data_IF_591558576869
#
_entry.id   IF_591558576869
#
_cell.length_a   1.000
_cell.length_b   1.000
_cell.length_c   1.000
_cell.angle_alpha   90.00
_cell.angle_beta   90.00
_cell.angle_gamma   90.00
#
_symmetry.space_group_name_H-M   'P 1'
#
loop_
_entity.id
_entity.type
_entity.pdbx_description
1 polymer ?
#
# COMPACT_ATOMS: atom_id res chain seq x y z
N UNK A 1 2.44 -13.77 3.63
CA UNK A 1 3.79 -14.43 3.63
C UNK A 1 4.57 -13.28 3.41
N UNK A 2 5.39 -12.74 3.42
CA UNK A 2 6.31 -11.65 3.32
C UNK A 2 7.64 -12.33 2.70
N UNK A 3 7.05 -13.02 1.27
CA UNK A 3 8.11 -13.70 0.65
C UNK A 3 8.01 -13.23 -1.24
N UNK A 4 7.54 -11.81 -0.83
CA UNK A 4 7.16 -11.31 -2.25
C UNK A 4 8.22 -10.04 -2.40
N UNK A 5 9.51 -10.38 -3.12
CA UNK A 5 10.50 -9.27 -3.10
C UNK A 5 10.08 -8.16 -4.27
N UNK A 6 9.19 -8.06 -5.23
CA UNK A 6 8.65 -7.11 -5.62
C UNK A 6 7.85 -5.94 -4.77
N UNK A 7 7.07 -6.56 -3.84
CA UNK A 7 6.44 -5.56 -3.45
C UNK A 7 7.31 -4.92 -2.07
N UNK A 8 8.31 -5.71 -1.47
CA UNK A 8 9.63 -4.63 -0.48
C UNK A 8 10.45 -4.17 -1.80
N UNK A 9 10.74 -4.36 -2.62
CA UNK A 9 11.53 -3.78 -3.56
C UNK A 9 10.49 -2.03 -3.88
N UNK A 10 9.51 -2.16 -4.41
CA UNK A 10 8.07 -1.14 -4.31
C UNK A 10 8.09 -0.39 -3.37
N UNK A 11 7.68 -0.87 -1.88
CA UNK A 11 7.94 0.01 -0.91
C UNK A 11 9.40 0.98 -1.38
N UNK A 12 10.65 0.53 -1.21
CA UNK A 12 11.87 1.06 -0.94
C UNK A 12 11.53 2.10 -2.15
N UNK A 13 11.37 1.79 -3.36
CA UNK A 13 11.30 3.26 -4.61
C UNK A 13 9.97 3.69 -4.11
N UNK A 14 9.22 3.43 -3.74
CA UNK A 14 8.08 4.53 -3.55
C UNK A 14 8.82 5.63 -2.37
N UNK A 15 9.17 5.27 -1.12
CA UNK A 15 9.86 5.55 -0.05
C UNK A 15 10.71 6.57 -0.68
N UNK A 16 12.10 6.21 -1.75
CA UNK A 16 12.61 6.91 -2.12
C UNK A 16 12.18 8.62 -3.23
N UNK A 17 11.16 8.03 -3.80
CA UNK A 17 10.67 8.90 -4.84
C UNK A 17 9.96 9.91 -3.96
N UNK A 18 9.26 9.39 -2.58
CA UNK A 18 8.23 10.17 -2.03
C UNK A 18 9.21 11.00 -1.47
N UNK A 19 10.11 11.02 -1.18
CA UNK A 19 11.36 11.88 -0.51
C UNK A 19 11.42 12.61 -1.21
N UNK A 20 11.94 12.65 -2.30
CA UNK A 20 12.29 13.25 -3.69
C UNK A 20 11.27 14.28 -4.01
N UNK A 21 10.25 14.12 -3.73
CA UNK A 21 8.69 14.55 -4.21
C UNK A 21 8.61 15.76 -3.55
N UNK A 22 8.70 17.53 -3.66
CA UNK A 22 8.67 18.48 -2.70
C UNK A 22 7.05 18.77 -2.15
N UNK A 23 6.47 17.89 -2.87
CA UNK A 23 4.88 18.46 -3.07
C UNK A 23 4.35 17.05 -2.07
N UNK A 24 5.11 15.93 -1.78
CA UNK A 24 4.26 15.05 -1.00
C UNK A 24 5.24 14.97 0.46
N UNK A 25 5.67 16.03 0.86
CA UNK A 25 6.15 15.85 2.16
C UNK A 25 5.28 16.30 3.26
N UNK A 26 5.19 15.35 4.16
CA UNK A 26 4.53 15.22 5.58
C UNK A 26 4.46 16.60 6.35
N UNK A 27 3.27 17.51 6.20
CA UNK A 27 3.20 18.64 6.75
C UNK A 27 2.20 19.26 6.10
N UNK A 28 1.52 18.99 4.36
CA UNK A 28 0.56 19.65 3.71
C UNK A 28 -0.77 18.89 3.71
N UNK A 29 -0.62 17.94 4.63
CA UNK A 29 -2.21 16.91 4.27
C UNK A 29 -2.76 17.45 5.75
N UNK A 30 -3.73 18.26 5.69
CA UNK A 30 -4.62 18.17 6.79
C UNK A 30 -5.65 17.47 7.71
N UNK A 31 -5.30 15.78 7.48
CA UNK A 31 -6.20 14.89 7.38
C UNK A 31 -5.52 13.53 8.51
N UNK A 32 -4.12 13.95 8.56
CA UNK A 32 -3.13 12.89 9.17
C UNK A 32 -3.33 13.63 10.70
N UNK A 33 -4.27 13.20 11.69
CA UNK A 33 -3.75 13.14 13.50
C UNK A 33 -2.67 12.58 13.59
N UNK A 34 -1.28 13.26 13.23
CA UNK A 34 -0.14 13.05 14.12
C UNK A 34 -0.36 13.68 15.49
N UNK A 35 0.03 12.96 16.86
CA UNK A 35 0.91 12.81 18.17
C UNK A 35 1.95 14.23 17.89
N UNK A 36 1.76 15.50 18.64
CA UNK A 36 2.65 16.15 18.84
C UNK A 36 4.18 15.47 18.79
N UNK A 37 4.83 15.91 17.62
CA UNK A 37 6.28 15.90 17.52
C UNK A 37 6.54 14.04 16.95
N UNK A 38 5.08 13.49 16.52
CA UNK A 38 5.43 12.33 15.77
C UNK A 38 6.02 12.35 14.21
N UNK A 39 6.53 12.36 13.51
CA UNK A 39 7.16 11.95 11.81
C UNK A 39 6.55 10.80 11.52
N UNK A 40 5.68 10.59 10.71
CA UNK A 40 5.80 9.17 10.03
C UNK A 40 7.00 9.20 8.09
N UNK A 41 7.00 8.43 8.15
CA UNK A 41 7.47 7.78 6.79
C UNK A 41 6.69 8.56 5.25
N UNK A 42 6.53 8.87 4.56
CA UNK A 42 5.91 8.89 3.43
C UNK A 42 5.28 7.89 2.81
N UNK A 43 5.88 6.68 2.97
CA UNK A 43 5.52 5.47 3.00
C UNK A 43 5.03 4.84 4.09
N UNK A 44 3.76 4.32 4.09
CA UNK A 44 3.81 3.71 5.87
C UNK A 44 3.76 2.20 5.70
N UNK A 45 4.59 0.70 5.83
CA UNK A 45 3.72 -0.38 5.93
C UNK A 45 3.29 -1.14 7.19
N UNK A 46 1.97 -0.75 6.71
CA UNK A 46 1.20 -1.05 8.26
C UNK A 46 0.78 -2.77 8.30
N UNK A 47 1.12 -3.33 7.94
CA UNK A 47 1.13 -5.02 7.55
C UNK A 47 2.07 -6.00 8.38
N UNK A 48 2.42 -7.13 8.59
CA UNK A 48 3.36 -8.03 8.58
C UNK A 48 4.53 -8.09 8.10
N UNK A 49 4.73 -7.63 6.87
CA UNK A 49 5.22 -7.50 6.08
C UNK A 49 6.30 -5.67 5.90
N UNK A 50 8.17 -5.99 5.86
CA UNK A 50 8.60 -5.16 6.39
C UNK A 50 9.04 -4.37 5.34
N UNK A 51 7.33 -3.45 4.71
CA UNK A 51 7.84 -2.85 3.47
C UNK A 51 9.08 -1.75 3.23
N UNK A 52 9.32 -1.00 5.06
CA UNK A 52 10.40 -0.13 5.26
C UNK A 52 10.88 -0.46 6.74
N UNK A 53 12.49 -0.75 6.79
CA UNK A 53 12.59 -1.79 8.02
C UNK A 53 12.37 -0.91 9.52
N UNK A 54 11.77 -1.61 10.22
CA UNK A 54 11.15 -1.07 11.09
C UNK A 54 11.99 -1.37 12.50
N UNK A 55 12.06 -0.87 13.61
CA UNK A 55 13.20 -0.85 14.92
C UNK A 55 12.58 -2.11 15.33
N UNK A 56 13.00 -2.98 16.08
CA UNK A 56 13.00 -4.30 16.65
C UNK A 56 11.24 -4.29 17.69
N UNK A 57 11.43 -3.40 18.43
CA UNK A 57 10.36 -3.14 19.26
C UNK A 57 8.84 -3.42 19.30
N UNK A 58 8.59 -1.84 17.79
CA UNK A 58 7.81 -1.45 17.03
C UNK A 58 7.14 -2.86 16.11
N UNK A 59 8.15 -3.57 15.63
CA UNK A 59 7.68 -4.74 15.05
C UNK A 59 7.09 -5.95 15.77
N UNK A 60 6.83 -5.79 17.44
CA UNK A 60 6.53 -7.14 17.98
C UNK A 60 5.27 -6.53 17.67
N UNK A 61 4.63 -5.27 18.25
CA UNK A 61 3.49 -4.62 18.50
C UNK A 61 2.98 -4.89 17.17
N UNK A 62 3.52 -4.01 16.17
CA UNK A 62 2.58 -4.75 14.88
C UNK A 62 2.08 -5.76 14.70
N UNK A 63 3.22 -7.01 15.22
CA UNK A 63 3.07 -8.30 14.30
C UNK A 63 1.28 -8.58 15.32
N UNK A 64 1.47 -8.27 16.53
CA UNK A 64 0.14 -9.15 17.29
C UNK A 64 -0.80 -8.45 16.91
N UNK A 65 -1.30 -6.56 16.90
CA UNK A 65 -1.95 -6.62 16.44
C UNK A 65 -2.50 -6.63 14.80
N UNK A 66 -1.35 -6.90 13.95
CA UNK A 66 -1.61 -7.59 12.74
C UNK A 66 -2.67 -8.94 12.77
N UNK A 67 -2.05 -9.91 13.68
CA UNK A 67 -2.76 -11.55 13.87
C UNK A 67 -4.28 -11.23 14.18
N UNK A 68 -4.37 -10.20 15.16
CA UNK A 68 -5.46 -10.26 15.80
C UNK A 68 -6.92 -9.57 14.62
N UNK A 69 -5.97 -8.74 13.59
CA UNK A 69 -6.90 -7.82 12.35
C UNK A 69 -6.91 -8.86 11.30
N UNK A 70 -6.26 -9.47 10.79
CA UNK A 70 -5.78 -10.44 9.82
C UNK A 70 -6.74 -12.02 9.83
N UNK A 71 -7.05 -12.53 11.38
CA UNK A 71 -7.93 -13.01 11.42
C UNK A 71 -9.37 -13.05 12.44
N UNK A 72 -9.93 -11.85 12.17
CA UNK A 72 -10.98 -11.37 13.14
C UNK A 72 -11.98 -11.55 11.89
N UNK A 73 -13.29 -11.63 12.05
CA UNK A 73 -14.48 -11.43 11.51
C UNK A 73 -14.86 -10.24 10.19
N UNK A 74 -13.96 -9.14 11.17
CA UNK A 74 -14.61 -7.76 10.10
C UNK A 74 -13.00 -7.36 9.97
N UNK A 75 -11.89 -8.29 8.93
CA UNK A 75 -10.74 -7.86 8.44
C UNK A 75 -10.72 -7.36 7.19
N UNK A 76 -11.75 -7.17 6.29
CA UNK A 76 -12.06 -6.31 5.18
C UNK A 76 -12.31 -5.07 5.86
N UNK A 77 -13.58 -4.71 6.72
CA UNK A 77 -13.51 -3.25 7.00
C UNK A 77 -12.43 -3.10 7.88
N UNK A 78 -11.49 -3.59 8.68
CA UNK A 78 -10.83 -3.18 9.63
C UNK A 78 -9.47 -2.93 8.53
N UNK A 79 -9.16 -3.23 6.92
CA UNK A 79 -8.41 -3.33 6.33
C UNK A 79 -8.82 -1.76 5.86
N UNK A 80 -10.22 -1.45 5.67
CA UNK A 80 -10.73 -0.30 4.84
C UNK A 80 -10.29 0.92 5.38
N UNK A 81 -10.66 0.71 7.46
CA UNK A 81 -10.41 1.67 8.68
C UNK A 81 -8.84 2.23 8.26
N UNK A 82 -7.95 0.53 8.34
CA UNK A 82 -6.74 1.06 8.05
C UNK A 82 -5.98 2.48 6.73
N UNK A 83 -6.89 1.86 5.95
CA UNK A 83 -6.73 2.50 4.90
C UNK A 83 -6.80 4.00 4.88
N UNK A 84 -7.99 4.23 5.59
CA UNK A 84 -8.95 6.17 5.90
C UNK A 84 -7.56 6.93 5.99
N UNK A 85 -8.00 7.90 5.20
CA UNK A 85 -6.72 8.76 5.45
C UNK A 85 -5.34 9.02 4.35
N UNK A 86 -5.47 8.03 3.91
CA UNK A 86 -3.99 7.71 2.57
C UNK A 86 -4.63 7.93 1.20
N UNK A 87 -3.85 8.90 0.38
CA UNK A 87 -3.75 8.88 -1.13
C UNK A 87 -4.03 8.11 -1.90
N UNK A 88 -3.45 6.85 -1.29
CA UNK A 88 -2.52 5.84 -2.19
C UNK A 88 -2.36 4.28 -1.51
N UNK A 89 -2.75 3.38 -2.12
CA UNK A 89 -2.71 1.88 -0.91
C UNK A 89 -2.05 0.85 -1.64
N UNK A 90 -1.20 0.66 -1.57
CA UNK A 90 -0.37 -0.44 -2.45
C UNK A 90 -1.40 -1.75 -2.09
N UNK A 91 -2.01 -2.14 -3.09
CA UNK A 91 -2.74 -3.13 -3.74
C UNK A 91 -2.37 -4.54 -4.35
N UNK A 92 -0.92 -4.98 -4.22
CA UNK A 92 -0.48 -5.78 -5.18
C UNK A 92 -1.20 -6.95 -4.24
N UNK A 93 -0.85 -7.75 -5.74
CA UNK A 93 -1.74 -9.42 -5.74
C UNK A 93 -0.37 -10.07 -5.22
N UNK A 94 -0.56 -11.69 -4.87
CA UNK A 94 0.35 -12.75 -4.09
C UNK A 94 0.60 -13.36 -5.54
N UNK A 95 -0.18 -13.28 -6.62
CA UNK A 95 0.01 -14.28 -7.62
C UNK A 95 -0.17 -12.79 -9.13
N UNK A 96 0.78 -12.40 -9.62
CA UNK A 96 0.81 -11.98 -10.49
C UNK A 96 0.21 -12.26 -12.10
N UNK A 97 0.52 -13.67 -12.02
CA UNK A 97 0.36 -14.41 -13.40
C UNK A 97 -0.29 -15.36 -13.45
N UNK A 98 -1.64 -15.67 -12.40
CA UNK A 98 -2.33 -16.12 -12.52
C UNK A 98 -4.05 -15.50 -12.83
N UNK A 99 -4.26 -15.89 -14.36
CA UNK A 99 -5.17 -15.55 -14.85
C UNK A 99 -6.71 -14.93 -14.19
N UNK A 100 -7.25 -14.18 -14.07
CA UNK A 100 -8.23 -13.76 -12.92
C UNK A 100 -8.47 -13.39 -11.61
N UNK A 101 -7.02 -13.85 -11.43
CA UNK A 101 -6.29 -13.55 -9.38
C UNK A 101 -6.59 -12.42 -8.97
N UNK A 102 -7.81 -11.67 -9.03
CA UNK A 102 -7.61 -9.85 -8.96
C UNK A 102 -8.83 -10.54 -7.53
N UNK A 103 -8.31 -9.51 -6.20
CA UNK A 103 -8.73 -9.97 -5.10
C UNK A 103 -9.76 -9.19 -4.56
N UNK A 104 -9.84 -8.77 -3.46
CA UNK A 104 -10.47 -7.90 -2.67
C UNK A 104 -9.62 -6.37 -2.01
N UNK A 105 -8.17 -6.60 -2.62
CA UNK A 105 -6.84 -5.52 -2.07
C UNK A 105 -7.52 -4.68 -2.98
N UNK A 106 -7.81 -4.63 -4.60
CA UNK A 106 -8.33 -3.71 -5.22
C UNK A 106 -9.44 -2.65 -4.50
N UNK A 107 -10.60 -3.26 -3.89
CA UNK A 107 -11.96 -2.67 -3.55
C UNK A 107 -11.91 -2.36 -2.34
N UNK A 108 -10.54 -2.84 -1.28
CA UNK A 108 -10.90 -2.01 -0.10
C UNK A 108 -10.42 -0.99 0.02
N UNK A 109 -9.23 -0.84 -0.91
CA UNK A 109 -8.16 0.26 -1.14
C UNK A 109 -9.21 1.59 -1.64
N UNK A 110 -10.28 1.19 -2.68
CA UNK A 110 -11.26 1.81 -3.20
C UNK A 110 -12.13 2.44 -1.70
N UNK A 111 -12.52 1.66 -1.50
CA UNK A 111 -13.48 1.55 0.00
C UNK A 111 -13.35 2.64 0.93
N UNK A 112 -12.02 2.61 0.99
CA UNK A 112 -11.49 3.78 1.94
C UNK A 112 -11.15 4.86 1.32
N UNK A 113 -11.55 5.59 -0.06
CA UNK A 113 -11.36 6.39 -0.50
C UNK A 113 -9.98 6.50 -1.29
N UNK A 114 -9.02 5.66 -1.49
CA UNK A 114 -7.57 5.87 -1.64
C UNK A 114 -8.05 5.37 -2.96
N UNK A 115 -7.10 5.58 -3.85
CA UNK A 115 -6.19 5.34 -5.27
C UNK A 115 -5.71 4.57 -4.70
N UNK A 116 -5.98 2.71 -5.63
CA UNK A 116 -4.88 1.67 -5.73
C UNK A 116 -4.05 1.85 -6.52
N UNK A 117 -2.79 0.94 -6.36
CA UNK A 117 -1.31 1.30 -6.86
C UNK A 117 -1.57 -0.43 -6.76
N UNK A 118 -1.72 -1.11 -8.10
CA UNK A 118 -1.71 -1.98 -8.35
C UNK A 118 -0.71 -2.96 -8.97
N UNK A 119 -0.45 -4.38 -8.60
CA UNK A 119 0.59 -5.20 -9.42
C UNK A 119 -0.55 -6.62 -9.43
N UNK A 120 -0.43 -7.15 -10.15
CA UNK A 120 -1.77 -8.26 -10.53
C UNK A 120 -1.85 -8.80 -11.84
N UNK A 121 -2.79 -9.75 -12.15
CA UNK A 121 -3.24 -10.21 -13.20
C UNK A 121 -4.01 -8.62 -14.30
N UNK A 122 -3.82 -8.50 -15.52
CA UNK A 122 -4.14 -7.85 -16.78
C UNK A 122 -5.68 -7.57 -16.36
N UNK A 123 -6.50 -8.84 -16.24
CA UNK A 123 -7.78 -8.90 -15.96
C UNK A 123 -8.41 -8.04 -15.52
N UNK A 124 -7.95 -7.50 -14.01
CA UNK A 124 -8.23 -6.23 -13.49
C UNK A 124 -8.64 -5.11 -14.37
N UNK A 125 -8.59 -4.92 -15.51
CA UNK A 125 -8.70 -3.47 -16.76
C UNK A 125 -10.31 -3.83 -17.09
N UNK A 126 -10.71 -5.63 -16.97
CA UNK A 126 -12.21 -5.92 -17.46
C UNK A 126 -12.97 -5.98 -16.32
N UNK A 127 -12.89 -5.53 -15.17
CA UNK A 127 -13.71 -5.33 -13.40
C UNK A 127 -13.62 -4.15 -13.04
N UNK A 128 -12.65 -3.12 -13.49
CA UNK A 128 -12.52 -1.90 -12.85
C UNK A 128 -11.61 -1.24 -13.91
N UNK A 129 -12.73 0.32 -14.26
CA UNK A 129 -12.24 1.32 -15.14
C UNK A 129 -10.55 1.59 -14.65
N UNK A 130 -9.58 1.67 -16.04
CA UNK A 130 -8.58 1.80 -16.05
C UNK A 130 -7.75 2.93 -15.29
N UNK A 131 -8.89 3.89 -15.24
CA UNK A 131 -8.35 5.49 -14.29
C UNK A 131 -8.56 5.37 -12.64
N UNK A 132 -8.91 4.31 -12.69
CA UNK A 132 -9.19 3.93 -11.41
C UNK A 132 -8.23 3.85 -10.27
N UNK A 133 -7.18 2.97 -10.71
CA UNK A 133 -6.11 2.51 -10.09
C UNK A 133 -5.04 2.97 -10.83
N UNK A 134 -3.62 2.57 -10.51
CA UNK A 134 -2.65 2.82 -10.92
C UNK A 134 -2.22 1.27 -11.20
N UNK A 135 -1.99 0.62 -12.75
CA UNK A 135 -1.77 -0.56 -12.68
C UNK A 135 0.00 -0.20 -13.48
N UNK A 136 0.67 -0.89 -12.27
CA UNK A 136 2.22 -1.05 -12.23
C UNK A 136 2.69 -2.10 -13.04
N UNK A 137 1.87 -2.58 -13.65
CA UNK A 137 2.18 -3.94 -14.69
C UNK A 137 1.93 -2.94 -16.33
N UNK A 138 1.90 -1.76 -15.95
CA UNK A 138 1.62 -0.89 -17.54
C UNK A 138 3.25 -0.32 -17.85
N UNK A 139 4.07 -0.30 -16.46
CA UNK A 139 5.53 0.07 -16.66
C UNK A 139 6.42 -0.70 -16.87
N UNK A 140 7.51 -0.10 -17.49
CA UNK A 140 8.30 -1.12 -18.17
C UNK A 140 9.55 -1.68 -16.60
N UNK A 141 9.27 -0.83 -15.25
CA UNK A 141 9.86 -1.26 -13.73
C UNK A 141 8.99 -0.66 -12.75
N UNK A 142 9.51 -1.39 -11.78
CA UNK A 142 8.60 -1.13 -10.29
C UNK A 142 9.21 -0.23 -9.89
N UNK A 143 10.34 0.60 -9.92
CA UNK A 143 10.67 1.91 -9.84
C UNK A 143 10.26 3.19 -11.01
N UNK A 144 10.07 2.76 -12.32
CA UNK A 144 9.13 3.78 -13.16
C UNK A 144 7.95 4.01 -12.50
N UNK A 145 7.36 2.74 -12.14
CA UNK A 145 5.30 3.14 -11.48
C UNK A 145 5.48 3.83 -10.18
N UNK A 146 6.74 3.51 -9.22
CA UNK A 146 6.83 4.43 -7.95
C UNK A 146 7.60 5.98 -8.06
N UNK A 147 8.10 6.53 -9.13
CA UNK A 147 8.12 7.47 -9.74
C UNK A 147 7.11 8.25 -10.56
N UNK A 148 6.31 7.25 -10.69
CA UNK A 148 4.87 8.26 -11.61
C UNK A 148 3.84 8.51 -10.55
N UNK A 149 3.89 7.85 -9.06
CA UNK A 149 2.89 7.91 -7.82
C UNK A 149 3.84 9.06 -7.42
N UNK A 150 4.96 9.43 -7.25
CA UNK A 150 5.65 9.98 -6.19
C UNK A 150 5.80 11.76 -6.88
#
# INVERSE_FOLDING_TARGET
RCDRPEREFFFRALQRAALSAPHLRPGNDRNVKSSPGQTYPAVQALGACDGVQRQPDEAVQHAQGFVQRRFGENWHDSAVETYRGFRFVVAFENNVTAPGYVTEKLVNAMLAGAVPIYYGPRDAASMFHAGSYVDCGAFATLDACADHVA
#
